data_IF_581607576141
#
_entry.id   IF_581607576141
#
_cell.length_a   1.000
_cell.length_b   1.000
_cell.length_c   1.000
_cell.angle_alpha   90.00
_cell.angle_beta   90.00
_cell.angle_gamma   90.00
#
_symmetry.space_group_name_H-M   'P 1'
#
loop_
_entity.id
_entity.type
_entity.pdbx_description
1 polymer ?
#
# COMPACT_ATOMS: atom_id res chain seq x y z
N UNK A 1 -59.12 67.18 23.38
CA UNK A 1 -58.11 67.72 22.80
C UNK A 1 -57.93 66.13 22.29
N UNK A 2 -58.16 65.48 20.98
CA UNK A 2 -57.85 64.27 20.98
C UNK A 2 -56.22 64.42 20.46
N UNK A 3 -55.26 63.31 20.72
CA UNK A 3 -53.91 62.66 20.51
C UNK A 3 -53.92 61.10 19.87
N UNK A 4 -53.92 60.48 19.24
CA UNK A 4 -53.84 59.43 18.89
C UNK A 4 -52.47 59.19 18.27
N UNK A 5 -51.81 57.74 19.04
CA UNK A 5 -50.43 57.51 18.50
C UNK A 5 -49.99 56.18 18.33
N UNK A 6 -49.85 55.99 17.08
CA UNK A 6 -50.37 54.59 16.30
C UNK A 6 -48.51 54.04 17.40
N UNK A 7 -49.26 52.39 17.18
CA UNK A 7 -48.58 51.46 17.77
C UNK A 7 -47.35 51.32 15.84
N UNK A 8 -46.30 50.87 15.94
CA UNK A 8 -45.83 49.92 15.33
C UNK A 8 -45.32 48.94 15.06
N UNK A 9 -46.11 48.02 14.22
CA UNK A 9 -46.24 46.48 14.19
C UNK A 9 -44.85 45.85 13.85
N UNK A 10 -44.31 45.21 14.92
CA UNK A 10 -42.95 44.41 14.32
C UNK A 10 -42.86 42.70 13.57
N UNK A 11 -42.91 43.61 12.05
CA UNK A 11 -42.67 42.91 11.24
C UNK A 11 -41.90 41.58 11.44
N UNK A 12 -42.15 40.19 12.13
CA UNK A 12 -40.97 39.19 12.68
C UNK A 12 -40.95 38.55 10.78
N UNK A 13 -39.78 38.39 10.43
CA UNK A 13 -39.41 37.96 9.21
C UNK A 13 -38.83 36.52 10.01
N UNK A 14 -39.61 35.32 9.64
CA UNK A 14 -39.53 33.68 10.06
C UNK A 14 -38.80 33.63 8.57
N UNK A 15 -37.34 34.23 8.17
CA UNK A 15 -36.23 33.55 7.19
C UNK A 15 -36.41 32.24 7.75
N UNK A 16 -37.04 31.01 6.62
CA UNK A 16 -36.98 29.63 6.41
C UNK A 16 -35.11 29.72 5.92
N UNK A 17 -34.11 29.05 6.71
CA UNK A 17 -33.36 29.07 6.35
C UNK A 17 -33.07 27.25 6.01
N UNK A 18 -33.46 26.86 4.73
CA UNK A 18 -33.54 25.70 3.85
C UNK A 18 -31.90 25.39 4.43
N UNK A 19 -31.66 24.73 5.33
CA UNK A 19 -30.12 23.57 5.38
C UNK A 19 -30.50 22.47 4.36
N UNK A 20 -30.60 22.64 2.98
CA UNK A 20 -30.36 22.00 1.94
C UNK A 20 -28.47 21.85 2.74
N UNK A 21 -28.64 20.89 3.37
CA UNK A 21 -27.41 19.85 4.01
C UNK A 21 -27.08 18.79 2.93
N UNK A 22 -26.63 19.36 1.35
CA UNK A 22 -26.13 18.94 0.79
C UNK A 22 -24.67 18.96 1.06
N UNK A 23 -23.80 17.63 1.54
CA UNK A 23 -22.48 17.02 1.61
C UNK A 23 -22.29 17.01 0.38
N UNK A 24 -21.84 17.93 -0.12
CA UNK A 24 -20.92 17.71 -1.47
C UNK A 24 -19.44 17.85 -1.36
N UNK A 25 -19.16 16.27 -1.30
CA UNK A 25 -18.10 15.90 -1.89
C UNK A 25 -16.90 16.28 -2.74
N UNK A 26 -15.91 17.06 -2.34
CA UNK A 26 -15.34 18.48 -2.91
C UNK A 26 -14.58 17.26 -4.37
N UNK A 27 -14.99 17.64 -5.78
CA UNK A 27 -14.85 17.03 -6.50
C UNK A 27 -13.26 16.59 -7.08
N UNK A 28 -12.74 15.57 -7.07
CA UNK A 28 -11.49 14.87 -7.31
C UNK A 28 -11.36 15.33 -8.23
N UNK A 29 -9.85 16.17 -8.96
CA UNK A 29 -9.69 16.25 -10.38
C UNK A 29 -8.61 14.98 -10.77
N UNK A 30 -8.97 14.74 -12.34
CA UNK A 30 -8.52 13.66 -12.64
C UNK A 30 -6.60 13.82 -12.98
N UNK A 31 -5.98 12.81 -12.64
CA UNK A 31 -4.67 13.12 -12.65
C UNK A 31 -4.23 13.37 -11.43
N UNK A 32 -4.32 14.33 -10.83
CA UNK A 32 -3.56 15.10 -9.43
C UNK A 32 -3.17 13.36 -8.73
N UNK A 33 -2.18 13.40 -8.40
CA UNK A 33 -1.82 12.53 -7.11
C UNK A 33 -2.41 12.96 -5.89
N UNK A 34 -2.97 11.98 -5.34
CA UNK A 34 -3.90 12.11 -3.97
C UNK A 34 -3.27 11.75 -2.90
N UNK A 35 -1.77 10.66 -3.11
CA UNK A 35 -1.18 10.53 -2.00
C UNK A 35 -0.03 11.87 -1.73
N UNK A 36 -0.20 12.38 -0.40
CA UNK A 36 0.36 13.03 0.09
C UNK A 36 1.95 12.80 0.21
N UNK A 37 2.68 13.51 -0.56
CA UNK A 37 4.47 13.24 -0.54
C UNK A 37 4.21 11.78 -0.67
N UNK A 38 3.89 11.71 -1.83
CA UNK A 38 4.20 10.32 -2.58
C UNK A 38 5.33 10.58 -3.20
N UNK A 39 6.50 11.32 -3.41
CA UNK A 39 7.96 11.67 -3.76
C UNK A 39 8.85 11.91 -2.76
N UNK A 40 8.30 11.35 -1.21
CA UNK A 40 9.12 11.41 -0.13
C UNK A 40 9.93 12.61 0.20
N UNK A 41 9.91 13.93 -0.74
CA UNK A 41 10.60 15.04 -0.39
C UNK A 41 10.40 15.89 0.96
N UNK A 42 9.11 15.64 0.75
CA UNK A 42 8.46 16.39 2.36
C UNK A 42 8.75 15.74 3.78
N UNK A 43 8.96 16.41 4.60
CA UNK A 43 8.81 15.93 6.34
C UNK A 43 9.82 16.33 7.42
N UNK A 44 10.26 16.08 7.81
CA UNK A 44 10.55 16.48 9.42
C UNK A 44 11.75 16.06 9.61
N UNK A 45 12.67 16.04 10.27
CA UNK A 45 13.88 15.24 10.64
C UNK A 45 13.92 13.31 9.75
N UNK A 46 13.68 12.19 10.51
CA UNK A 46 13.52 11.46 9.75
C UNK A 46 11.94 10.71 9.09
N UNK A 47 11.01 11.81 9.17
CA UNK A 47 10.06 10.86 9.20
C UNK A 47 9.10 11.85 7.74
N UNK A 48 9.22 11.10 6.98
CA UNK A 48 8.23 11.43 5.64
C UNK A 48 6.34 12.09 6.27
N UNK A 49 6.41 13.29 5.97
CA UNK A 49 5.08 14.03 5.84
C UNK A 49 4.25 12.62 5.08
N UNK A 50 2.96 12.34 5.55
CA UNK A 50 1.63 11.98 5.17
C UNK A 50 1.88 10.31 5.44
N UNK A 51 2.72 9.94 6.30
CA UNK A 51 2.93 8.63 6.19
C UNK A 51 3.31 8.02 7.42
N UNK A 52 2.94 6.69 7.78
CA UNK A 52 3.08 6.71 9.22
C UNK A 52 4.57 6.53 9.71
N UNK A 53 4.95 6.30 11.06
CA UNK A 53 5.97 6.64 11.55
C UNK A 53 7.47 5.26 11.46
N UNK A 54 7.95 6.20 11.05
CA UNK A 54 9.07 4.86 10.35
C UNK A 54 9.89 4.43 11.55
N UNK A 55 10.61 3.31 12.00
CA UNK A 55 10.79 2.66 12.64
C UNK A 55 12.67 2.97 13.49
N UNK A 56 13.43 3.68 12.15
CA UNK A 56 14.98 3.33 11.55
C UNK A 56 15.32 2.01 11.83
N UNK A 57 14.99 1.01 11.48
CA UNK A 57 15.76 -0.48 11.97
C UNK A 57 14.90 -1.05 10.23
N UNK A 58 13.93 -1.28 10.25
CA UNK A 58 12.86 -1.66 8.87
C UNK A 58 12.88 -0.68 7.58
N UNK A 59 12.59 0.61 8.38
CA UNK A 59 12.10 1.32 7.36
C UNK A 59 12.51 2.70 7.39
N UNK A 60 13.11 3.18 6.66
CA UNK A 60 13.85 4.57 6.83
C UNK A 60 13.16 5.30 5.21
N UNK A 61 13.90 6.68 5.72
CA UNK A 61 13.69 7.86 4.99
C UNK A 61 15.19 7.75 4.94
N UNK A 62 15.30 7.63 3.34
CA UNK A 62 16.71 7.36 2.96
C UNK A 62 17.22 8.47 2.07
N UNK A 63 18.39 9.10 1.37
CA UNK A 63 18.80 9.97 0.70
C UNK A 63 19.30 9.33 -0.56
N UNK A 64 18.83 10.14 -1.79
CA UNK A 64 19.18 9.21 -3.20
C UNK A 64 20.87 9.05 -3.09
N UNK A 65 21.62 8.41 -3.26
CA UNK A 65 23.43 8.71 -3.49
C UNK A 65 23.54 9.46 -5.08
N UNK A 66 24.10 10.28 -5.13
CA UNK A 66 24.84 10.59 -6.12
C UNK A 66 25.23 9.95 -7.00
N UNK A 67 24.60 10.35 -8.48
CA UNK A 67 24.67 9.22 -9.24
C UNK A 67 24.34 7.55 -9.24
N UNK A 68 23.56 7.53 -8.55
CA UNK A 68 22.09 6.39 -8.59
C UNK A 68 21.18 7.19 -9.68
N UNK A 69 21.50 6.53 -10.89
CA UNK A 69 20.71 7.12 -11.71
C UNK A 69 18.84 5.86 -11.88
N UNK A 70 18.12 6.50 -12.17
CA UNK A 70 16.88 5.91 -12.60
C UNK A 70 16.76 6.16 -13.74
N UNK A 71 17.51 5.45 -14.51
CA UNK A 71 16.67 5.37 -16.04
C UNK A 71 16.36 4.51 -16.46
N UNK A 72 15.22 4.35 -17.00
CA UNK A 72 14.22 3.47 -17.71
C UNK A 72 14.67 3.91 -18.99
N UNK A 73 14.84 2.58 -19.58
CA UNK A 73 14.94 2.64 -21.09
C UNK A 73 12.57 3.07 -21.71
N UNK A 74 13.12 4.39 -22.46
CA UNK A 74 11.70 4.47 -22.70
C UNK A 74 10.46 5.25 -21.94
N UNK A 75 10.70 5.73 -20.92
CA UNK A 75 9.35 6.42 -20.38
C UNK A 75 9.83 8.21 -20.40
N UNK A 76 9.34 8.77 -21.49
CA UNK A 76 9.72 10.28 -21.11
C UNK A 76 8.93 10.87 -19.81
N UNK A 77 9.46 11.22 -19.18
CA UNK A 77 9.09 11.83 -17.91
C UNK A 77 8.38 12.66 -17.88
N UNK A 78 7.68 13.03 -17.44
CA UNK A 78 6.83 14.73 -17.12
C UNK A 78 7.65 15.66 -16.82
N UNK A 79 8.32 16.11 -17.04
CA UNK A 79 9.64 17.25 -17.34
C UNK A 79 9.76 17.57 -16.24
N UNK A 80 11.18 16.74 -15.05
CA UNK A 80 10.99 17.56 -13.84
C UNK A 80 10.91 16.49 -12.58
N UNK A 81 10.98 15.32 -13.03
CA UNK A 81 11.16 14.18 -12.80
C UNK A 81 11.81 13.02 -12.33
N UNK A 82 12.86 13.35 -12.19
CA UNK A 82 13.88 12.73 -11.63
C UNK A 82 13.58 12.71 -10.36
N UNK A 83 13.89 11.47 -9.43
CA UNK A 83 13.95 11.08 -8.11
C UNK A 83 15.25 11.86 -7.89
N UNK A 84 14.90 12.60 -7.24
CA UNK A 84 16.70 13.74 -6.24
C UNK A 84 15.84 14.67 -5.30
N UNK A 85 16.32 13.72 -4.33
CA UNK A 85 16.21 14.43 -2.67
C UNK A 85 16.23 12.75 -1.74
N UNK A 86 14.97 12.72 -1.87
CA UNK A 86 14.99 11.10 -0.89
C UNK A 86 13.61 9.75 -1.63
N UNK A 87 13.79 8.66 -0.97
CA UNK A 87 13.04 7.81 -0.90
C UNK A 87 12.14 7.05 0.14
N UNK A 88 11.50 5.84 0.40
CA UNK A 88 11.00 5.26 1.46
C UNK A 88 12.21 3.78 1.35
N UNK A 89 12.78 3.36 2.31
CA UNK A 89 13.33 2.34 2.19
C UNK A 89 13.10 1.03 2.88
N UNK A 90 13.32 0.02 2.93
CA UNK A 90 12.79 -1.08 3.59
C UNK A 90 13.51 -2.10 3.50
N UNK A 91 13.91 -2.45 4.92
CA UNK A 91 14.83 -3.56 5.20
C UNK A 91 14.23 -4.57 5.62
N UNK A 92 14.23 -5.90 4.66
CA UNK A 92 13.26 -7.21 5.62
C UNK A 92 14.23 -8.02 6.12
N UNK A 93 15.75 -7.90 6.02
CA UNK A 93 16.65 -8.56 6.81
C UNK A 93 16.97 -8.45 7.83
N UNK A 94 16.04 -8.10 9.38
CA UNK A 94 15.99 -8.03 10.27
C UNK A 94 15.70 -9.27 11.36
N UNK A 95 16.65 -9.41 12.23
CA UNK A 95 15.75 -10.50 13.01
C UNK A 95 14.26 -10.17 13.71
N UNK A 96 13.26 -10.74 13.65
CA UNK A 96 11.77 -10.81 14.20
C UNK A 96 12.10 -9.83 15.64
N UNK A 97 12.95 -10.59 16.40
CA UNK A 97 13.19 -10.49 17.96
C UNK A 97 13.68 -9.19 17.77
N UNK A 98 14.84 -8.38 17.50
CA UNK A 98 15.07 -7.05 17.24
C UNK A 98 13.81 -6.24 16.45
N UNK A 99 13.10 -6.69 15.70
CA UNK A 99 12.17 -6.00 15.27
C UNK A 99 11.13 -5.57 16.15
N UNK A 100 10.88 -6.78 16.82
CA UNK A 100 9.91 -6.33 17.95
C UNK A 100 9.95 -5.78 19.36
N UNK A 101 11.30 -5.64 19.79
CA UNK A 101 11.96 -5.37 20.84
C UNK A 101 12.12 -3.69 20.20
N UNK A 102 12.01 -3.21 19.34
CA UNK A 102 12.23 -1.63 18.62
C UNK A 102 10.80 -1.66 18.75
N UNK A 103 9.67 -1.96 18.05
CA UNK A 103 8.50 -1.25 17.79
C UNK A 103 8.15 -1.05 19.39
N UNK A 104 8.41 -2.12 20.73
CA UNK A 104 7.88 -1.69 22.16
C UNK A 104 8.73 -0.57 22.74
N UNK A 105 10.09 -0.30 22.59
CA UNK A 105 10.91 0.83 22.78
C UNK A 105 10.44 1.77 22.01
N UNK A 106 10.16 1.78 20.63
CA UNK A 106 8.87 3.10 20.18
C UNK A 106 8.22 3.35 20.58
N UNK A 107 7.34 2.57 20.96
CA UNK A 107 6.22 3.02 21.91
C UNK A 107 5.86 3.14 23.29
N UNK A 108 7.22 2.93 24.21
CA UNK A 108 7.26 3.63 24.97
C UNK A 108 8.00 4.97 24.89
N UNK A 109 8.94 5.06 23.67
CA UNK A 109 10.02 6.06 23.82
C UNK A 109 9.58 6.72 22.28
N UNK A 110 8.73 7.28 21.97
CA UNK A 110 9.25 7.72 20.11
C UNK A 110 10.47 8.34 19.91
N UNK A 111 11.09 8.87 20.44
CA UNK A 111 12.46 9.60 20.13
C UNK A 111 13.43 8.57 20.36
N UNK A 112 13.32 7.49 21.05
CA UNK A 112 14.84 6.48 21.01
C UNK A 112 15.60 6.43 20.18
N UNK A 113 16.93 6.06 20.09
CA UNK A 113 18.14 6.25 19.23
C UNK A 113 17.50 4.55 18.45
N UNK A 114 18.04 4.68 16.63
CA UNK A 114 18.08 3.68 16.01
C UNK A 114 19.03 2.83 16.92
N UNK A 115 19.03 1.47 16.80
CA UNK A 115 19.51 0.17 17.50
C UNK A 115 20.32 -0.33 16.79
N UNK A 116 21.74 -0.81 16.59
CA UNK A 116 22.41 -0.91 15.77
C UNK A 116 22.25 -2.48 15.13
N UNK A 117 21.88 -2.62 13.42
CA UNK A 117 21.17 -4.15 13.10
C UNK A 117 22.29 -5.39 13.25
N UNK A 118 21.66 -5.95 14.41
CA UNK A 118 22.32 -7.18 14.85
C UNK A 118 22.54 -8.32 12.70
N UNK A 119 23.57 -8.60 12.58
CA UNK A 119 23.91 -9.65 11.86
C UNK A 119 23.04 -10.92 11.74
N UNK A 120 22.10 -11.14 10.33
CA UNK A 120 21.11 -12.08 10.43
C UNK A 120 22.04 -13.43 9.80
N UNK A 121 21.72 -14.64 9.98
CA UNK A 121 22.30 -16.24 9.49
C UNK A 121 21.26 -16.66 8.28
N UNK A 122 21.97 -17.09 7.57
CA UNK A 122 21.25 -18.04 6.56
C UNK A 122 20.52 -19.12 7.41
N UNK A 123 19.22 -19.84 7.29
CA UNK A 123 18.42 -19.09 6.23
C UNK A 123 17.85 -17.53 6.21
N UNK A 124 17.75 -17.31 7.54
CA UNK A 124 16.62 -15.76 7.56
C UNK A 124 15.19 -16.08 7.66
N UNK A 125 14.82 -17.67 8.31
CA UNK A 125 13.48 -17.92 8.59
C UNK A 125 12.87 -16.91 9.80
N UNK A 126 14.46 -16.31 10.72
CA UNK A 126 13.97 -15.99 12.23
C UNK A 126 13.64 -14.32 11.18
N UNK A 127 13.71 -13.99 10.50
CA UNK A 127 13.88 -12.06 10.21
C UNK A 127 12.01 -12.05 9.87
N UNK A 128 12.04 -10.84 10.32
CA UNK A 128 10.79 -9.81 10.03
C UNK A 128 10.53 -10.41 8.28
N UNK A 129 11.41 -10.25 7.65
CA UNK A 129 11.25 -10.59 6.11
C UNK A 129 11.21 -12.16 5.74
N UNK A 130 11.10 -13.11 6.62
CA UNK A 130 10.69 -14.66 6.89
C UNK A 130 9.38 -14.38 7.59
N UNK A 131 8.94 -13.72 8.24
CA UNK A 131 7.88 -14.24 9.24
C UNK A 131 6.33 -12.65 9.00
N UNK A 132 6.74 -11.80 9.02
CA UNK A 132 5.78 -10.83 9.19
C UNK A 132 5.45 -10.04 8.33
N UNK A 133 7.04 -9.71 7.47
CA UNK A 133 6.95 -8.60 6.65
C UNK A 133 6.68 -7.10 7.23
N UNK A 134 7.60 -5.98 6.53
CA UNK A 134 7.42 -4.67 6.74
C UNK A 134 6.80 -4.10 5.95
N UNK A 135 5.13 -3.06 7.21
CA UNK A 135 4.48 -2.44 6.41
C UNK A 135 4.52 -0.99 6.84
N UNK A 136 4.37 0.35 5.99
CA UNK A 136 4.36 1.63 5.74
C UNK A 136 3.40 2.03 5.49
N UNK A 137 2.59 2.96 6.03
CA UNK A 137 0.97 3.02 6.01
C UNK A 137 1.29 4.38 5.31
N UNK A 138 0.26 4.91 3.98
CA UNK A 138 -0.25 6.24 4.09
C UNK A 138 -0.99 6.98 4.97
N UNK A 139 -1.00 8.45 5.43
CA UNK A 139 -2.46 8.93 5.93
C UNK A 139 -3.81 8.54 5.04
N UNK A 140 -4.96 8.15 5.30
CA UNK A 140 -5.88 8.28 5.12
C UNK A 140 -6.26 9.06 3.56
N UNK A 141 -6.56 8.56 2.72
CA UNK A 141 -6.86 9.55 1.26
C UNK A 141 -8.33 9.46 1.11
N UNK A 142 -8.91 10.43 1.45
CA UNK A 142 -10.10 10.78 1.12
C UNK A 142 -10.61 10.06 -0.73
N UNK A 143 -11.81 9.58 -1.01
CA UNK A 143 -12.06 9.39 -2.54
C UNK A 143 -13.81 9.61 -2.82
N UNK A 144 -13.67 9.85 -3.68
CA UNK A 144 -15.12 9.82 -4.47
C UNK A 144 -15.99 8.40 -4.47
N UNK A 145 -17.03 8.04 -4.02
CA UNK A 145 -17.60 6.95 -4.13
C UNK A 145 -17.50 6.19 -5.44
N UNK A 146 -17.97 6.83 -6.43
CA UNK A 146 -18.37 6.34 -7.80
C UNK A 146 -16.52 6.83 -8.47
N UNK A 147 -15.71 7.55 -8.06
CA UNK A 147 -14.49 7.18 -9.01
C UNK A 147 -13.59 5.91 -9.12
N UNK A 148 -13.06 6.02 -10.39
CA UNK A 148 -12.00 5.67 -11.06
C UNK A 148 -10.72 5.72 -10.71
N UNK A 149 -9.39 5.03 -9.76
CA UNK A 149 -8.65 5.10 -9.13
C UNK A 149 -7.39 4.28 -10.13
N UNK A 150 -6.71 4.86 -10.27
CA UNK A 150 -5.23 4.04 -10.90
C UNK A 150 -3.92 4.38 -9.42
N UNK A 151 -3.17 3.60 -9.33
CA UNK A 151 -2.03 3.49 -8.54
C UNK A 151 -0.69 3.65 -9.64
N UNK A 152 0.38 4.28 -9.21
CA UNK A 152 2.13 3.71 -9.93
C UNK A 152 2.45 4.36 -8.83
N UNK A 153 3.62 3.63 -8.87
CA UNK A 153 5.38 3.80 -8.14
C UNK A 153 6.38 3.54 -9.10
N UNK A 154 7.77 4.13 -8.79
CA UNK A 154 8.90 3.44 -8.71
C UNK A 154 9.04 2.31 -7.47
N UNK A 155 9.81 1.24 -7.78
CA UNK A 155 10.27 0.68 -7.10
C UNK A 155 11.79 0.05 -7.75
N UNK A 156 12.60 -0.13 -6.34
CA UNK A 156 13.53 -0.92 -6.32
C UNK A 156 13.88 -2.26 -5.43
N UNK A 157 14.54 -3.21 -5.78
CA UNK A 157 14.17 -4.47 -4.90
C UNK A 157 14.32 -5.68 -5.81
N UNK A 158 13.89 -6.87 -5.41
CA UNK A 158 13.92 -8.21 -5.60
C UNK A 158 12.50 -8.97 -5.98
N UNK A 159 12.72 -9.64 -7.09
CA UNK A 159 11.43 -10.29 -7.21
C UNK A 159 12.04 -11.74 -7.34
N UNK A 160 11.78 -13.13 -6.14
CA UNK A 160 11.50 -13.82 -6.83
C UNK A 160 10.23 -15.03 -7.44
N UNK A 161 10.16 -16.11 -7.80
CA UNK A 161 9.39 -16.60 -8.41
C UNK A 161 10.19 -17.76 -8.31
N UNK A 162 8.70 -18.87 -7.31
CA UNK A 162 9.46 -20.24 -7.34
C UNK A 162 7.91 -20.93 -7.67
N UNK A 163 7.91 -22.26 -7.49
CA UNK A 163 6.72 -22.80 -8.22
C UNK A 163 6.00 -22.66 -8.10
N UNK A 164 5.49 -21.98 -7.21
CA UNK A 164 4.10 -22.36 -6.27
C UNK A 164 3.71 -20.36 -6.43
N UNK A 165 4.56 -19.79 -5.72
CA UNK A 165 4.20 -18.25 -5.50
C UNK A 165 5.09 -17.69 -5.99
N UNK A 166 4.93 -16.35 -6.13
CA UNK A 166 5.35 -15.08 -6.38
C UNK A 166 6.26 -14.39 -5.39
N UNK A 167 7.33 -14.04 -4.93
CA UNK A 167 7.49 -13.07 -3.33
C UNK A 167 7.96 -11.97 -4.13
N UNK A 168 7.47 -10.83 -3.92
CA UNK A 168 7.60 -9.35 -4.61
C UNK A 168 7.33 -8.44 -3.18
N UNK A 169 8.07 -7.52 -3.65
CA UNK A 169 7.22 -5.63 -3.10
C UNK A 169 5.70 -5.39 -3.54
N UNK A 170 5.04 -5.21 -2.72
CA UNK A 170 3.53 -4.88 -2.35
C UNK A 170 3.00 -3.32 -2.62
N UNK A 171 1.99 -2.45 -3.02
CA UNK A 171 1.49 -1.58 -2.48
C UNK A 171 0.37 -2.12 -2.52
N UNK A 172 -0.40 -2.20 -1.42
CA UNK A 172 -1.53 -2.63 -0.78
C UNK A 172 -2.67 -1.08 -1.16
N UNK A 173 -3.56 -0.89 -2.11
CA UNK A 173 -4.63 0.10 -1.80
C UNK A 173 -5.77 -0.66 -0.77
N UNK A 174 -5.83 -0.22 0.86
CA UNK A 174 -6.86 -0.85 1.31
C UNK A 174 -8.39 0.15 1.47
N UNK A 175 -9.41 0.21 1.16
CA UNK A 175 -10.81 0.58 1.72
C UNK A 175 -10.87 0.27 2.51
N UNK A 176 -11.11 1.71 3.58
CA UNK A 176 -11.99 1.46 4.59
C UNK A 176 -13.76 2.33 4.77
N UNK A 177 -14.33 2.11 6.01
CA UNK A 177 -15.51 2.36 6.81
C UNK A 177 -15.09 2.94 8.01
N UNK A 178 -15.96 4.04 8.58
CA UNK A 178 -16.01 4.08 9.87
C UNK A 178 -17.36 3.77 10.46
N UNK A 179 -18.51 3.11 9.83
CA UNK A 179 -19.71 2.27 10.09
C UNK A 179 -19.26 0.61 11.35
N UNK A 180 -18.22 0.34 11.70
CA UNK A 180 -18.52 -0.58 13.06
C UNK A 180 -18.90 -0.24 14.22
N UNK A 181 -19.05 -1.65 14.35
CA UNK A 181 -19.67 -1.54 15.60
C UNK A 181 -18.70 -0.90 17.10
N UNK A 182 -18.95 0.40 17.48
CA UNK A 182 -17.44 0.96 18.47
C UNK A 182 -16.71 2.40 17.38
N UNK A 183 -17.20 2.70 16.36
CA UNK A 183 -16.69 3.59 15.50
C UNK A 183 -15.06 2.87 14.88
N UNK A 184 -14.93 1.50 15.12
CA UNK A 184 -13.43 0.99 14.60
C UNK A 184 -13.60 0.95 13.30
N UNK A 185 -11.97 1.71 12.52
CA UNK A 185 -12.15 1.19 11.23
C UNK A 185 -12.65 0.05 10.52
N UNK A 186 -12.96 -0.57 9.69
CA UNK A 186 -13.11 -1.34 8.94
C UNK A 186 -12.48 -1.66 7.12
N UNK A 187 -11.84 -2.32 7.20
CA UNK A 187 -11.61 -2.84 5.79
C UNK A 187 -12.72 -3.42 4.76
N UNK A 188 -12.77 -3.02 3.91
CA UNK A 188 -14.03 -3.52 3.22
C UNK A 188 -13.37 -3.81 1.78
N UNK A 189 -12.68 -3.12 0.94
CA UNK A 189 -12.06 -3.96 -0.05
C UNK A 189 -10.54 -3.43 0.17
N UNK A 190 -10.01 -4.36 -0.91
CA UNK A 190 -8.42 -4.10 -1.11
C UNK A 190 -7.79 -4.72 -2.29
N UNK A 191 -6.96 -4.62 -2.99
CA UNK A 191 -6.03 -4.57 -4.02
C UNK A 191 -4.69 -4.10 -4.06
N UNK A 192 -3.43 -4.76 -4.71
CA UNK A 192 -2.22 -4.47 -4.96
C UNK A 192 -1.69 -3.96 -6.04
N UNK A 193 -0.65 -3.41 -6.02
CA UNK A 193 0.03 -2.96 -7.03
C UNK A 193 1.58 -4.21 -6.93
N UNK A 194 1.64 -5.40 -7.59
CA UNK A 194 2.86 -6.19 -7.67
C UNK A 194 3.93 -5.81 -8.46
N UNK A 195 4.95 -5.26 -7.59
CA UNK A 195 6.44 -4.64 -7.97
C UNK A 195 7.00 -6.31 -8.30
N UNK A 196 6.55 -6.38 -9.58
CA UNK A 196 7.94 -7.06 -10.16
C UNK A 196 9.24 -6.71 -10.20
N UNK A 197 10.00 -6.74 -9.85
CA UNK A 197 11.13 -5.53 -9.38
C UNK A 197 12.26 -6.70 -9.77
N UNK A 198 13.88 -6.16 -10.33
CA UNK A 198 14.79 -7.11 -11.05
C UNK A 198 15.63 -6.10 -10.62
N UNK A 199 16.39 -6.95 -9.78
CA UNK A 199 17.22 -6.08 -9.02
C UNK A 199 18.99 -6.09 -9.84
N UNK A 200 18.72 -5.82 -10.79
CA UNK A 200 19.96 -5.83 -11.94
C UNK A 200 19.69 -4.44 -12.59
N UNK A 201 18.16 -4.16 -12.58
CA UNK A 201 17.26 -3.04 -13.27
C UNK A 201 17.39 -2.29 -12.72
N UNK A 202 17.86 -1.92 -11.76
CA UNK A 202 17.60 -1.05 -10.72
C UNK A 202 16.22 -0.68 -10.17
N UNK A 203 15.96 0.69 -10.36
CA UNK A 203 14.72 1.20 -10.45
C UNK A 203 14.13 0.71 -11.54
N UNK A 204 12.40 0.70 -10.95
CA UNK A 204 11.68 0.26 -11.99
C UNK A 204 9.88 0.95 -11.87
N UNK A 205 9.52 0.91 -13.12
CA UNK A 205 7.94 2.11 -13.02
C UNK A 205 7.01 0.84 -12.71
N UNK A 206 5.89 0.74 -12.47
CA UNK A 206 5.24 -0.15 -11.85
C UNK A 206 4.02 0.97 -11.83
N UNK A 207 2.42 0.50 -12.44
CA UNK A 207 1.07 0.79 -12.40
C UNK A 207 0.19 0.00 -12.88
N UNK A 208 -1.32 -0.37 -12.45
CA UNK A 208 -2.16 -1.07 -12.49
C UNK A 208 -2.72 -0.99 -14.35
N UNK A 209 -2.94 -2.15 -15.07
CA UNK A 209 -3.36 -2.44 -16.22
C UNK A 209 -4.74 -1.87 -15.67
N UNK A 210 -5.63 -2.30 -15.25
CA UNK A 210 -6.59 -1.72 -14.59
C UNK A 210 -7.14 -0.86 -13.80
N UNK A 211 -7.92 0.29 -13.72
CA UNK A 211 -8.37 1.03 -12.68
C UNK A 211 -9.10 0.56 -11.08
N UNK A 212 -9.49 0.51 -10.18
CA UNK A 212 -9.91 0.07 -9.02
C UNK A 212 -10.91 1.21 -8.67
N UNK A 213 -12.03 0.97 -8.71
CA UNK A 213 -13.13 1.42 -8.19
C UNK A 213 -13.94 0.76 -6.57
N UNK A 214 -13.46 1.35 -5.83
CA UNK A 214 -12.84 1.20 -4.21
C UNK A 214 -14.70 0.90 -4.16
N UNK A 215 -15.37 2.01 -4.02
CA UNK A 215 -16.71 2.45 -3.86
C UNK A 215 -17.46 1.96 -4.53
N UNK A 216 -17.22 1.27 -5.62
CA UNK A 216 -18.53 0.37 -6.73
C UNK A 216 -18.37 -0.56 -5.67
N UNK A 217 -17.31 -1.56 -5.37
CA UNK A 217 -17.62 -2.80 -5.19
C UNK A 217 -18.56 -3.59 -4.50
N UNK A 218 -19.14 -2.80 -3.73
CA UNK A 218 -20.56 -3.13 -2.56
C UNK A 218 -21.33 -1.98 -2.39
N UNK A 219 -22.60 -2.31 -2.70
CA UNK A 219 -23.59 -1.37 -3.03
C UNK A 219 -24.27 -1.17 -1.22
N UNK A 220 -23.77 -1.56 -0.70
CA UNK A 220 -24.29 -2.00 0.69
C UNK A 220 -23.26 -1.57 2.03
N UNK A 221 -22.15 -0.76 1.58
CA UNK A 221 -21.36 -0.15 2.24
C UNK A 221 -20.73 0.94 1.76
N UNK A 222 -20.60 2.12 2.52
CA UNK A 222 -19.89 3.59 2.11
C UNK A 222 -18.45 3.50 2.40
N UNK A 223 -17.79 3.30 1.19
CA UNK A 223 -16.32 3.44 1.27
C UNK A 223 -16.31 5.04 2.04
N UNK A 224 -15.24 5.53 2.75
CA UNK A 224 -14.76 6.78 3.05
C UNK A 224 -13.37 7.11 2.60
N UNK A 225 -12.32 6.14 2.94
CA UNK A 225 -11.56 6.40 2.59
C UNK A 225 -10.09 4.88 2.17
N UNK A 226 -9.36 5.85 1.77
CA UNK A 226 -8.16 4.58 1.29
C UNK A 226 -6.39 4.72 1.96
N UNK A 227 -6.24 3.83 2.52
CA UNK A 227 -4.71 3.58 2.47
C UNK A 227 -3.71 3.45 1.91
N UNK A 228 -2.92 3.84 1.26
CA UNK A 228 -1.66 2.60 0.63
C UNK A 228 -0.92 2.21 1.50
N UNK A 229 -0.52 1.38 1.76
CA UNK A 229 0.31 0.28 3.02
C UNK A 229 1.43 -0.40 1.45
N UNK A 230 2.90 0.21 1.58
CA UNK A 230 3.88 -0.17 0.87
C UNK A 230 4.26 -1.43 2.52
N UNK A 231 4.18 -2.68 1.38
CA UNK A 231 4.74 -3.75 1.98
C UNK A 231 5.68 -4.77 1.68
N UNK A 232 6.93 -4.74 1.85
CA UNK A 232 7.57 -5.82 2.17
C UNK A 232 7.74 -7.35 2.75
N UNK A 233 8.21 -8.27 2.41
CA UNK A 233 8.36 -9.49 3.50
C UNK A 233 9.64 -10.18 2.86
N UNK A 234 9.01 -10.88 1.90
CA UNK A 234 10.21 -12.38 1.45
C UNK A 234 10.81 -11.64 -0.26
N UNK A 235 11.90 -11.94 -0.46
CA UNK A 235 13.01 -12.24 -0.27
C UNK A 235 13.50 -11.22 0.79
N UNK A 236 14.45 -11.85 1.66
CA UNK A 236 15.21 -10.63 2.68
C UNK A 236 16.00 -9.97 1.65
N UNK A 237 15.72 -8.24 1.78
CA UNK A 237 16.17 -7.34 0.65
C UNK A 237 16.17 -5.89 1.57
N UNK A 238 16.94 -5.20 0.95
CA UNK A 238 16.29 -3.85 0.58
C UNK A 238 15.67 -3.47 -0.40
N UNK A 239 14.64 -2.76 -0.12
CA UNK A 239 13.82 -2.24 -1.03
C UNK A 239 13.33 -0.97 -0.91
N UNK A 240 13.33 -0.29 -2.27
CA UNK A 240 13.36 0.99 -2.42
C UNK A 240 11.90 1.74 -3.32
N UNK A 241 11.28 2.86 -2.29
CA UNK A 241 9.94 3.21 -3.35
C UNK A 241 9.91 4.34 -3.07
N UNK A 242 9.65 5.01 -4.44
CA UNK A 242 9.41 6.34 -4.55
C UNK A 242 8.24 6.74 -5.69
N UNK A 243 8.18 7.99 -5.54
CA UNK A 243 7.24 8.57 -6.52
C UNK A 243 5.90 7.85 -6.66
N UNK A 244 5.44 7.81 -5.11
CA UNK A 244 4.02 6.38 -5.10
C UNK A 244 2.78 7.81 -5.00
N UNK A 245 1.84 7.35 -6.63
CA UNK A 245 0.84 8.14 -7.41
C UNK A 245 -0.54 7.34 -6.90
N UNK A 246 -1.62 7.69 -6.27
CA UNK A 246 -2.91 7.38 -6.70
C UNK A 246 -3.73 8.41 -6.64
N UNK A 247 -4.33 8.14 -8.26
CA UNK A 247 -5.11 9.46 -8.83
C UNK A 247 -6.25 8.41 -9.48
N UNK A 248 -7.04 10.01 -9.19
CA UNK A 248 -8.42 9.81 -10.38
C UNK A 248 -8.03 9.24 -11.71
N UNK A 249 -8.93 8.41 -12.33
CA UNK A 249 -8.91 8.64 -13.84
C UNK A 249 -10.46 8.29 -14.19
N UNK A 250 -10.26 8.34 -15.46
CA UNK A 250 -11.75 8.33 -16.13
C UNK A 250 -12.27 6.82 -16.00
N UNK A 251 -13.67 6.76 -15.91
CA UNK A 251 -14.49 5.59 -15.97
C UNK A 251 -14.07 4.41 -17.35
N UNK A 252 -13.39 3.48 -16.77
CA UNK A 252 -13.27 2.95 -18.17
C UNK A 252 -14.27 2.58 -19.14
N UNK A 253 -14.15 2.46 -20.63
CA UNK A 253 -15.31 2.17 -20.96
C UNK A 253 -15.88 0.60 -20.82
N UNK A 254 -17.15 0.35 -20.65
CA UNK A 254 -17.71 -0.93 -20.45
C UNK A 254 -17.11 -1.66 -21.72
N UNK A 255 -16.28 -2.77 -20.92
CA UNK A 255 -15.67 -3.67 -21.87
C UNK A 255 -16.79 -4.04 -22.68
N UNK A 256 -17.44 -4.57 -23.79
CA UNK A 256 -17.98 -5.13 -24.01
C UNK A 256 -17.71 -6.16 -23.77
N UNK A 257 -18.42 -7.57 -23.02
CA UNK A 257 -18.43 -8.54 -22.30
C UNK A 257 -18.12 -9.59 -23.33
N UNK A 258 -16.22 -9.88 -23.78
CA UNK A 258 -16.26 -10.59 -25.15
C UNK A 258 -17.47 -11.90 -25.11
N UNK A 259 -18.07 -11.94 -26.44
CA UNK A 259 -18.99 -12.82 -26.58
C UNK A 259 -18.64 -14.58 -26.52
N UNK A 260 -17.23 -14.50 -25.93
CA UNK A 260 -16.90 -15.14 -26.49
C UNK A 260 -16.26 -16.61 -24.67
N UNK A 261 -17.26 -15.82 -23.86
CA UNK A 261 -17.36 -16.36 -22.53
C UNK A 261 -19.03 -16.76 -22.40
N UNK A 262 -19.54 -17.18 -23.64
CA UNK A 262 -20.96 -18.37 -22.96
C UNK A 262 -20.27 -19.85 -23.61
N UNK A 263 -19.77 -20.12 -22.18
CA UNK A 263 -19.42 -21.45 -21.73
C UNK A 263 -20.84 -22.40 -22.99
N UNK A 264 -20.14 -23.45 -23.71
CA UNK A 264 -21.45 -24.05 -24.23
C UNK A 264 -21.94 -25.23 -23.31
N UNK A 265 -23.35 -25.07 -22.92
CA UNK A 265 -24.10 -25.89 -22.22
C UNK A 265 -23.49 -27.39 -21.76
N UNK A 266 -23.21 -27.85 -20.79
CA UNK A 266 -23.49 -29.06 -19.94
C UNK A 266 -22.30 -29.26 -19.40
N UNK A 267 -21.59 -29.48 -18.37
CA UNK A 267 -21.25 -30.34 -17.49
C UNK A 267 -21.26 -29.37 -16.17
N UNK A 268 -22.03 -29.84 -15.25
CA UNK A 268 -22.22 -29.48 -13.85
C UNK A 268 -20.61 -30.06 -13.22
N UNK A 269 -19.84 -29.32 -13.41
CA UNK A 269 -18.80 -29.24 -13.05
C UNK A 269 -19.23 -28.12 -11.92
N UNK A 270 -18.11 -28.25 -10.38
CA UNK A 270 -18.03 -27.64 -9.16
C UNK A 270 -17.69 -26.49 -9.76
N UNK A 271 -18.20 -25.15 -9.24
CA UNK A 271 -17.55 -23.83 -9.49
C UNK A 271 -16.60 -23.40 -9.43
N UNK A 272 -15.49 -23.30 -10.48
CA UNK A 272 -14.48 -23.20 -10.75
C UNK A 272 -14.29 -21.33 -10.47
N UNK A 273 -13.77 -20.66 -9.64
CA UNK A 273 -13.90 -19.24 -9.01
C UNK A 273 -12.64 -18.66 -10.34
N UNK A 274 -13.28 -17.56 -10.63
CA UNK A 274 -12.18 -17.10 -11.48
C UNK A 274 -11.12 -16.11 -10.89
N UNK A 275 -9.47 -16.46 -11.28
CA UNK A 275 -8.46 -16.08 -10.46
C UNK A 275 -8.42 -14.66 -10.99
N UNK A 276 -8.77 -13.96 -10.66
CA UNK A 276 -8.22 -12.55 -9.86
C UNK A 276 -8.72 -11.83 -9.04
N UNK A 277 -9.29 -12.59 -8.27
CA UNK A 277 -10.01 -11.96 -6.76
C UNK A 277 -9.71 -13.21 -5.76
N UNK A 278 -8.86 -14.18 -5.67
CA UNK A 278 -8.68 -14.86 -4.40
C UNK A 278 -8.33 -14.05 -3.30
N UNK A 279 -9.51 -13.91 -2.22
CA UNK A 279 -8.81 -14.19 -0.74
C UNK A 279 -7.60 -14.84 -0.30
N UNK A 280 -6.73 -13.84 -0.73
CA UNK A 280 -5.05 -14.14 -0.64
C UNK A 280 -4.78 -13.58 1.25
N UNK A 281 -5.90 -14.52 1.90
CA UNK A 281 -4.82 -14.27 3.09
C UNK A 281 -3.19 -14.63 2.84
N UNK A 282 -2.50 -14.18 3.71
CA UNK A 282 -1.11 -14.05 3.65
C UNK A 282 -1.03 -16.00 3.84
N UNK A 283 -0.21 -17.03 3.06
CA UNK A 283 -0.56 -18.16 3.74
C UNK A 283 0.03 -18.34 5.51
N UNK A 284 -0.64 -18.89 6.07
CA UNK A 284 -0.58 -19.15 7.24
C UNK A 284 0.61 -19.77 7.79
N UNK A 285 1.85 -18.39 8.51
CA UNK A 285 2.77 -18.31 8.69
C UNK A 285 3.49 -19.84 9.59
N UNK A 286 4.12 -20.59 9.19
CA UNK A 286 4.82 -21.69 9.78
C UNK A 286 5.13 -21.78 11.33
N UNK A 287 4.25 -21.82 12.25
CA UNK A 287 4.29 -21.21 13.91
C UNK A 287 3.37 -20.85 14.42
N UNK A 288 2.29 -19.96 13.66
CA UNK A 288 1.42 -19.00 14.61
C UNK A 288 0.83 -19.46 15.74
N UNK A 289 0.43 -20.89 16.28
CA UNK A 289 -0.63 -21.19 17.09
C UNK A 289 0.60 -21.96 18.00
N UNK A 290 0.99 -21.18 19.30
CA UNK A 290 0.99 -21.88 20.61
C UNK A 290 1.89 -22.54 21.20
N UNK A 291 2.65 -23.10 20.72
CA UNK A 291 3.67 -23.95 21.54
C UNK A 291 4.85 -24.30 20.20
N UNK A 292 6.40 -24.09 20.65
CA UNK A 292 7.17 -23.86 19.74
C UNK A 292 7.11 -25.20 19.01
N UNK A 293 7.35 -24.84 17.62
CA UNK A 293 6.93 -25.78 16.32
C UNK A 293 8.32 -26.50 16.20
N UNK A 294 8.59 -27.49 16.32
CA UNK A 294 9.84 -28.37 16.14
C UNK A 294 10.44 -27.81 14.40
N UNK A 295 11.41 -27.25 14.30
CA UNK A 295 11.77 -27.02 13.16
C UNK A 295 11.28 -27.59 12.06
N UNK A 296 10.77 -27.32 11.20
CA UNK A 296 10.35 -27.28 9.64
C UNK A 296 11.04 -27.77 8.99
N UNK A 297 11.45 -29.17 8.21
CA UNK A 297 13.00 -29.59 7.60
C UNK A 297 12.78 -28.80 6.32
N UNK A 298 13.80 -28.33 5.53
CA UNK A 298 13.72 -27.81 4.83
C UNK A 298 13.17 -28.30 3.69
N UNK A 299 12.21 -28.09 2.36
CA UNK A 299 11.85 -28.85 1.23
C UNK A 299 12.97 -29.49 0.58
N UNK A 300 12.63 -30.17 -0.44
CA UNK A 300 13.62 -31.19 -0.47
C UNK A 300 14.65 -30.65 -1.82
N UNK A 301 14.06 -29.19 -2.54
CA UNK A 301 14.55 -28.64 -3.27
C UNK A 301 15.28 -27.75 -3.11
N UNK A 302 15.75 -27.50 -1.56
CA UNK A 302 16.35 -26.27 -0.94
C UNK A 302 17.69 -26.29 -1.24
N UNK A 303 18.56 -27.78 -1.74
CA UNK A 303 20.03 -27.46 -2.05
C UNK A 303 19.64 -27.10 -2.89
N UNK A 304 18.55 -27.02 -4.41
CA UNK A 304 19.38 -26.89 -5.54
C UNK A 304 18.85 -25.06 -5.72
N UNK A 305 18.79 -24.46 -4.76
CA UNK A 305 18.64 -22.94 -4.13
C UNK A 305 19.49 -22.52 -3.89
N UNK A 306 20.50 -23.35 -3.04
CA UNK A 306 21.25 -23.30 -2.47
C UNK A 306 22.99 -23.16 -3.28
N UNK A 307 22.96 -24.12 -4.61
CA UNK A 307 23.63 -23.88 -5.44
C UNK A 307 23.47 -23.01 -6.29
N UNK A 308 22.32 -22.63 -6.46
CA UNK A 308 21.73 -21.15 -7.66
C UNK A 308 22.62 -20.17 -6.91
N UNK A 309 22.44 -19.55 -5.57
CA UNK A 309 22.87 -18.13 -5.15
C UNK A 309 24.22 -18.38 -4.80
N UNK A 310 24.99 -19.30 -4.58
CA UNK A 310 26.03 -19.44 -3.65
C UNK A 310 27.50 -19.73 -4.94
N UNK A 311 27.03 -19.30 -6.22
CA UNK A 311 28.03 -19.21 -7.19
C UNK A 311 29.43 -18.64 -7.06
N UNK A 312 30.52 -18.68 -6.36
CA UNK A 312 31.50 -17.67 -6.75
C UNK A 312 32.31 -16.49 -5.82
N UNK A 313 31.80 -16.34 -4.80
CA UNK A 313 32.74 -15.39 -3.84
C UNK A 313 34.00 -15.96 -4.00
N UNK A 314 34.65 -15.92 -4.72
CA UNK A 314 36.37 -15.45 -4.26
C UNK A 314 36.58 -14.09 -5.01
N UNK A 315 36.35 -13.03 -4.12
CA UNK A 315 37.57 -11.81 -3.91
C UNK A 315 37.11 -11.14 -2.49
#
# INVERSE_FOLDING_TARGET
MRRLVFTPFALLILGALELSAGSSVPEIPIGVNLVRNGTFEGGTGWQPAGWSRLDRLTSFWADMKAGEKIDPPGIERAAGSLPSGKYLLIDTDVLLSQYEARRDELDANPNAPPPQKTPVKPPGFDTVGGTYGVAVRSDPITIDPEGYYNISAWCKGVWVKTADTDFMPMIFVKAYTSEGAGGREREVARKYLACRADEDKGWQFFTWRRPFAPGRLRKDVKVEYVRLIVFCYWPRHLYGFDDIRFFRVPEPPEEEKSPLEKDPEGKHGTAVKGGEDEDWLPPPVPGSSGKPAKPAEPPEDFEALRELIGGDGQR
#
